data_IF_714626107327
#
_entry.id   IF_714626107327
#
_cell.length_a   1.000
_cell.length_b   1.000
_cell.length_c   1.000
_cell.angle_alpha   90.00
_cell.angle_beta   90.00
_cell.angle_gamma   90.00
#
_symmetry.space_group_name_H-M   'P 1'
#
loop_
_entity.id
_entity.type
_entity.pdbx_description
1 polymer ?
#
# COMPACT_ATOMS: atom_id res chain seq x y z
N UNK A 1 -12.06 -18.23 -17.17
CA UNK A 1 -12.39 -17.79 -16.02
C UNK A 1 -13.15 -16.70 -16.45
N UNK A 2 -14.55 -17.22 -16.79
CA UNK A 2 -15.09 -16.40 -17.14
C UNK A 2 -16.00 -15.58 -15.58
N UNK A 3 -15.95 -14.31 -15.79
CA UNK A 3 -16.30 -13.43 -15.14
C UNK A 3 -15.34 -12.69 -14.20
N UNK A 4 -14.38 -13.38 -14.78
CA UNK A 4 -12.72 -13.32 -13.47
C UNK A 4 -12.33 -11.84 -14.00
N UNK A 5 -12.66 -10.48 -13.52
CA UNK A 5 -11.56 -9.28 -13.90
C UNK A 5 -10.29 -9.19 -12.85
N UNK A 6 -9.50 -9.15 -14.39
CA UNK A 6 -7.99 -8.63 -13.56
C UNK A 6 -7.43 -7.63 -12.59
N UNK A 7 -6.81 -8.00 -12.02
CA UNK A 7 -6.46 -7.24 -10.65
C UNK A 7 -6.33 -6.13 -10.99
N UNK A 8 -5.42 -5.66 -12.58
CA UNK A 8 -4.92 -4.60 -12.77
C UNK A 8 -6.35 -3.49 -13.00
N UNK A 9 -7.77 -4.25 -13.13
CA UNK A 9 -8.89 -2.97 -13.49
C UNK A 9 -9.73 -3.33 -11.77
N UNK A 10 -9.11 -3.87 -10.77
CA UNK A 10 -9.86 -3.37 -9.36
C UNK A 10 -8.62 -2.03 -8.68
N UNK A 11 -10.36 -1.66 -8.48
CA UNK A 11 -9.90 -0.21 -7.56
C UNK A 11 -8.73 0.04 -6.70
N UNK A 12 -9.12 -0.90 -5.82
CA UNK A 12 -7.78 -1.32 -5.02
C UNK A 12 -6.47 -1.10 -5.45
N UNK A 13 -6.23 -1.77 -6.49
CA UNK A 13 -5.01 -2.03 -6.83
C UNK A 13 -4.44 -0.84 -7.32
N UNK A 14 -5.41 -0.37 -8.56
CA UNK A 14 -4.91 1.14 -9.12
C UNK A 14 -4.64 2.40 -8.09
N UNK A 15 -5.47 2.37 -6.46
CA UNK A 15 -4.98 2.80 -5.99
C UNK A 15 -3.16 2.85 -5.33
N UNK A 16 -3.49 1.18 -4.93
CA UNK A 16 -2.24 0.86 -3.91
C UNK A 16 -1.24 1.42 -5.20
N UNK A 17 -1.33 1.11 -5.88
CA UNK A 17 -0.29 1.70 -7.74
C UNK A 17 -0.18 2.87 -7.28
N UNK A 18 -0.76 3.75 -7.65
CA UNK A 18 -0.91 5.40 -6.95
C UNK A 18 0.13 5.98 -6.00
N UNK A 19 -0.22 5.34 -5.24
CA UNK A 19 0.52 5.72 -3.40
C UNK A 19 1.80 4.54 -3.56
N UNK A 20 2.17 4.21 -4.30
CA UNK A 20 3.20 3.79 -4.56
C UNK A 20 4.48 5.11 -5.21
N UNK A 21 3.65 5.24 -6.39
CA UNK A 21 4.47 6.14 -6.95
C UNK A 21 4.65 7.51 -6.43
N UNK A 22 3.25 7.74 -5.56
CA UNK A 22 3.83 9.30 -4.39
C UNK A 22 4.78 9.08 -3.52
N UNK A 23 4.91 7.56 -2.95
CA UNK A 23 5.68 7.75 -2.39
C UNK A 23 7.36 7.24 -3.00
N UNK A 24 7.70 7.55 -4.27
CA UNK A 24 8.53 7.44 -4.82
C UNK A 24 8.93 8.82 -4.95
N UNK A 25 8.15 9.45 -5.71
CA UNK A 25 8.18 10.90 -5.72
C UNK A 25 8.67 11.59 -4.31
N UNK A 26 7.91 11.33 -3.57
CA UNK A 26 8.06 11.94 -2.14
C UNK A 26 9.84 11.89 -1.80
N UNK A 27 10.16 10.49 -1.66
CA UNK A 27 11.46 10.14 -1.23
C UNK A 27 12.46 10.66 -1.97
N UNK A 28 12.36 10.81 -2.99
CA UNK A 28 13.79 11.66 -4.20
C UNK A 28 13.97 12.96 -3.47
N UNK A 29 13.22 13.18 -2.65
CA UNK A 29 13.91 14.50 -1.92
C UNK A 29 13.68 14.76 -0.60
N UNK A 30 14.06 13.47 -0.30
CA UNK A 30 14.53 13.45 1.05
C UNK A 30 16.34 13.47 1.15
N UNK A 31 17.13 13.84 2.39
CA UNK A 31 18.39 13.54 2.04
C UNK A 31 19.54 11.98 1.72
N UNK A 32 19.88 12.35 0.78
CA UNK A 32 21.07 10.75 0.19
C UNK A 32 21.19 9.94 0.99
N UNK A 33 21.71 10.35 2.36
CA UNK A 33 22.31 9.90 3.13
C UNK A 33 21.24 8.54 3.86
N UNK A 34 20.03 9.27 3.82
CA UNK A 34 18.97 7.73 4.05
C UNK A 34 18.50 7.10 2.83
N UNK A 35 19.22 7.06 1.35
CA UNK A 35 19.28 5.87 0.73
C UNK A 35 18.46 4.36 0.95
N UNK A 36 19.93 3.60 1.73
CA UNK A 36 20.16 2.59 2.36
C UNK A 36 19.06 2.62 3.42
N UNK A 37 18.66 3.33 4.38
CA UNK A 37 18.00 3.75 5.32
C UNK A 37 16.27 3.48 4.77
N UNK A 38 15.62 4.65 5.34
CA UNK A 38 14.40 4.96 5.48
C UNK A 38 13.56 5.21 4.24
N UNK A 39 14.09 5.54 3.05
CA UNK A 39 14.23 5.57 1.55
C UNK A 39 14.08 4.33 0.82
N UNK A 40 14.59 3.47 1.29
CA UNK A 40 14.68 2.18 0.87
C UNK A 40 13.40 1.37 1.57
N UNK A 41 13.38 1.38 2.59
CA UNK A 41 12.39 0.99 3.62
C UNK A 41 10.92 1.19 2.91
N UNK A 42 10.88 2.78 2.95
CA UNK A 42 9.36 3.01 2.59
C UNK A 42 8.99 2.73 1.37
N UNK A 43 9.79 2.86 0.23
CA UNK A 43 9.95 2.25 -1.02
C UNK A 43 9.64 0.55 -1.00
N UNK A 44 10.12 0.44 0.23
CA UNK A 44 9.88 -1.62 -0.23
C UNK A 44 8.33 -1.74 0.76
N UNK A 45 7.89 -0.68 1.25
CA UNK A 45 6.54 -1.34 2.13
C UNK A 45 6.02 -0.67 1.14
N UNK A 46 5.65 0.53 -0.14
CA UNK A 46 5.04 1.20 -0.49
C UNK A 46 4.41 -0.05 -1.95
N UNK A 47 5.62 -0.64 -2.48
CA UNK A 47 5.51 -1.76 -3.63
C UNK A 47 4.53 -2.92 -2.94
N UNK A 48 4.95 -2.95 -1.90
CA UNK A 48 4.55 -4.17 -1.28
C UNK A 48 3.18 -3.88 -1.18
N UNK A 49 2.34 -3.12 -1.01
CA UNK A 49 1.16 -3.19 -0.98
C UNK A 49 0.43 -3.49 -2.41
N UNK A 50 0.40 -3.03 -3.41
CA UNK A 50 -0.12 -3.37 -4.59
C UNK A 50 0.48 -4.80 -5.28
N UNK A 51 1.93 -5.32 -4.49
CA UNK A 51 1.58 -6.55 -5.18
C UNK A 51 0.94 -7.45 -4.42
N UNK A 52 1.30 -7.35 -3.23
CA UNK A 52 0.45 -8.45 -2.21
C UNK A 52 -0.91 -8.40 -2.50
N UNK A 53 -1.60 -7.41 -2.95
CA UNK A 53 -2.81 -7.39 -3.76
C UNK A 53 -3.18 -8.25 -4.80
N UNK A 54 -2.15 -7.82 -5.67
CA UNK A 54 -1.84 -8.68 -6.79
C UNK A 54 -1.39 -10.06 -6.81
N UNK A 55 -0.92 -10.73 -6.06
CA UNK A 55 -0.08 -11.98 -5.83
C UNK A 55 -1.80 -12.76 -5.01
N UNK A 56 -2.56 -12.34 -3.99
CA UNK A 56 -3.45 -12.56 -3.43
C UNK A 56 -4.48 -13.11 -4.89
N UNK A 57 -4.82 -12.12 -5.90
CA UNK A 57 -5.63 -12.22 -6.36
C UNK A 57 -5.23 -13.70 -7.92
N UNK A 58 -4.21 -13.77 -7.41
CA UNK A 58 -3.41 -14.99 -8.36
C UNK A 58 -3.64 -16.35 -7.67
N UNK A 59 -4.29 -16.29 -6.48
CA UNK A 59 -4.42 -17.61 -5.49
C UNK A 59 -5.65 -18.45 -6.10
N UNK A 60 -5.70 -19.86 -6.06
CA UNK A 60 -6.87 -20.32 -5.99
C UNK A 60 -7.85 -20.56 -4.88
N UNK A 61 -7.41 -20.51 -3.65
CA UNK A 61 -8.12 -20.29 -2.25
C UNK A 61 -8.21 -19.25 -1.81
N UNK A 62 -9.52 -18.81 -1.18
CA UNK A 62 -10.11 -17.36 -1.04
C UNK A 62 -9.03 -17.17 -0.23
N UNK A 63 -8.93 -18.26 1.19
CA UNK A 63 -8.51 -18.33 2.24
C UNK A 63 -7.08 -17.76 2.07
N UNK A 64 -6.28 -17.62 0.92
CA UNK A 64 -5.03 -17.37 0.74
C UNK A 64 -5.16 -16.36 0.09
N UNK A 65 -6.01 -16.25 -0.43
CA UNK A 65 -6.43 -14.40 -1.24
C UNK A 65 -6.11 -13.45 -0.05
N UNK A 66 -6.80 -14.01 1.21
CA UNK A 66 -7.24 -12.90 2.32
C UNK A 66 -5.95 -12.99 3.08
N UNK A 67 -5.10 -13.72 3.03
CA UNK A 67 -3.49 -13.99 3.80
C UNK A 67 -2.91 -12.45 3.18
N UNK A 68 -2.70 -12.83 1.55
CA UNK A 68 -2.00 -11.66 0.82
C UNK A 68 -2.64 -10.15 1.26
N UNK A 69 -3.96 -10.27 1.23
CA UNK A 69 -4.31 -8.83 1.85
C UNK A 69 -4.54 -8.15 3.17
N UNK A 70 -3.82 -9.05 4.18
CA UNK A 70 -3.77 -9.23 4.96
C UNK A 70 -2.01 -8.28 5.01
N UNK A 71 -1.08 -8.95 4.52
CA UNK A 71 0.31 -8.48 4.58
C UNK A 71 0.11 -7.22 3.72
N UNK A 72 -0.50 -7.00 2.62
CA UNK A 72 -0.54 -5.88 2.16
C UNK A 72 -1.24 -4.95 2.91
N UNK A 73 -2.43 -5.28 3.94
CA UNK A 73 -2.82 -3.84 4.81
C UNK A 73 -1.31 -3.36 5.69
N UNK A 74 -0.67 -4.67 6.21
CA UNK A 74 0.50 -4.91 7.51
C UNK A 74 1.35 -3.79 6.37
N UNK A 75 1.55 -4.09 5.28
CA UNK A 75 2.66 -2.87 4.50
C UNK A 75 2.01 -1.51 4.83
N UNK A 76 0.77 -1.28 4.13
CA UNK A 76 0.23 0.19 4.54
C UNK A 76 0.49 0.61 5.93
N UNK A 77 -0.06 -0.03 6.73
CA UNK A 77 0.14 0.20 9.01
C UNK A 77 1.85 0.51 8.66
N UNK A 78 3.04 -0.09 8.03
CA UNK A 78 4.52 0.18 8.18
C UNK A 78 4.74 1.60 7.32
N UNK A 79 3.76 1.40 6.09
CA UNK A 79 4.25 2.89 5.66
C UNK A 79 3.75 4.01 6.07
N UNK A 80 2.30 3.99 6.97
CA UNK A 80 1.56 5.16 7.45
C UNK A 80 2.73 5.47 8.59
N UNK A 81 3.56 4.39 9.73
CA UNK A 81 4.49 4.51 10.43
C UNK A 81 5.71 5.26 9.81
N UNK A 82 6.56 5.07 8.84
CA UNK A 82 7.58 5.81 8.25
C UNK A 82 7.10 7.22 7.76
N UNK A 83 6.02 7.19 7.26
CA UNK A 83 5.54 8.46 7.14
C UNK A 83 5.83 9.50 8.58
N UNK A 84 4.94 9.09 9.19
CA UNK A 84 5.32 10.06 10.58
C UNK A 84 6.45 10.13 11.33
N UNK A 85 7.54 8.88 10.89
CA UNK A 85 8.75 9.31 11.40
C UNK A 85 9.08 10.25 10.65
N UNK A 86 9.15 10.31 9.13
CA UNK A 86 9.51 11.09 8.10
C UNK A 86 8.95 12.83 8.47
N UNK A 87 7.90 12.86 9.01
CA UNK A 87 7.38 13.82 9.30
C UNK A 87 8.02 14.56 10.57
N UNK A 88 8.70 13.62 11.75
CA UNK A 88 9.46 13.97 12.93
C UNK A 88 10.71 14.13 12.67
N UNK A 89 11.73 14.27 11.86
CA UNK A 89 12.75 14.24 10.88
C UNK A 89 12.81 15.21 10.28
N UNK A 90 11.43 15.89 9.71
CA UNK A 90 11.48 17.01 9.04
C UNK A 90 11.78 16.76 7.77
N UNK A 91 11.89 15.60 7.12
CA UNK A 91 12.10 14.96 5.72
C UNK A 91 10.93 15.27 4.77
N UNK A 92 9.47 15.24 5.68
CA UNK A 92 8.21 16.21 5.02
C UNK A 92 7.79 17.16 6.01
N UNK A 93 6.55 17.83 5.32
CA UNK A 93 5.73 18.90 5.94
C UNK A 93 4.37 18.15 6.43
N UNK A 94 3.30 19.30 6.83
CA UNK A 94 2.31 18.86 7.47
C UNK A 94 1.25 19.05 6.73
N UNK A 95 1.78 19.30 5.47
CA UNK A 95 0.88 19.21 4.04
C UNK A 95 1.10 18.06 3.46
N UNK A 96 2.08 17.35 3.45
CA UNK A 96 2.64 16.21 2.62
C UNK A 96 2.12 15.04 3.52
N UNK A 97 2.45 15.33 4.59
CA UNK A 97 2.17 14.18 5.63
C UNK A 97 0.69 14.05 5.57
N UNK A 98 -0.25 14.96 5.52
CA UNK A 98 -1.82 14.83 5.60
C UNK A 98 -2.07 14.62 4.27
N UNK A 99 -1.19 14.66 2.94
CA UNK A 99 -2.10 14.27 1.57
C UNK A 99 -1.96 12.53 1.66
N UNK A 100 -0.25 12.57 1.53
CA UNK A 100 -0.50 11.00 2.06
C UNK A 100 -0.96 9.85 3.13
N UNK A 101 -1.13 10.63 4.25
CA UNK A 101 -2.39 10.26 5.10
C UNK A 101 -3.80 9.67 4.98
N UNK A 102 -4.55 10.70 4.06
CA UNK A 102 -5.55 10.68 2.89
C UNK A 102 -5.99 9.67 2.25
N UNK A 103 -4.55 9.31 1.27
CA UNK A 103 -4.80 8.30 0.60
C UNK A 103 -4.81 7.18 1.28
N UNK A 104 -3.79 7.33 2.23
CA UNK A 104 -3.54 5.83 3.19
C UNK A 104 -4.82 5.11 3.91
N UNK A 105 -5.53 6.69 4.03
CA UNK A 105 -7.10 6.24 4.74
C UNK A 105 -7.84 5.64 3.54
N UNK A 106 -7.88 6.54 2.73
CA UNK A 106 -9.17 5.89 2.02
C UNK A 106 -8.60 4.37 0.96
N UNK A 107 -6.98 3.73 0.68
CA UNK A 107 -6.58 3.07 0.65
C UNK A 107 -7.07 1.87 1.39
N UNK A 108 -6.94 1.84 2.83
CA UNK A 108 -7.18 0.96 3.90
C UNK A 108 -8.68 0.59 3.72
N UNK A 109 -9.40 1.41 3.88
CA UNK A 109 -10.61 1.55 3.19
C UNK A 109 -11.30 0.67 2.39
N UNK A 110 -10.68 0.30 1.60
CA UNK A 110 -10.98 -0.12 0.35
C UNK A 110 -10.35 -1.74 0.52
N UNK A 111 -9.16 -1.87 1.09
CA UNK A 111 -8.24 -3.33 1.22
C UNK A 111 -9.42 -4.13 2.16
N UNK A 112 -9.30 -3.20 3.48
CA UNK A 112 -10.84 -3.35 4.24
C UNK A 112 -12.09 -4.12 3.70
N UNK A 113 -12.73 -3.75 2.80
CA UNK A 113 -13.67 -3.92 2.13
C UNK A 113 -13.41 -5.13 1.06
N UNK A 114 -12.31 -5.49 0.20
CA UNK A 114 -12.29 -6.50 -0.14
C UNK A 114 -11.75 -7.36 0.25
N UNK A 115 -11.42 -7.85 1.40
CA UNK A 115 -11.57 -8.69 2.64
C UNK A 115 -12.52 -8.99 2.96
N UNK A 116 -13.48 -8.29 3.66
CA UNK A 116 -15.11 -8.69 4.11
C UNK A 116 -15.47 -9.11 2.86
N UNK A 117 -15.08 -8.72 1.26
CA UNK A 117 -15.81 -9.30 0.48
C UNK A 117 -15.38 -10.56 0.03
N UNK A 118 -13.90 -11.42 0.11
CA UNK A 118 -13.66 -12.62 0.19
C UNK A 118 -14.11 -13.64 1.49
N UNK A 119 -13.78 -12.75 2.33
CA UNK A 119 -14.45 -13.63 3.70
C UNK A 119 -16.29 -13.89 3.47
N UNK A 120 -16.67 -13.52 2.44
CA UNK A 120 -18.04 -13.33 2.51
C UNK A 120 -18.22 -14.82 1.47
N UNK A 121 -17.23 -15.05 1.39
CA UNK A 121 -17.09 -16.72 -0.10
C UNK A 121 -16.84 -17.65 0.70
N UNK A 122 -16.49 -17.46 2.31
CA UNK A 122 -15.75 -18.69 2.78
C UNK A 122 -17.02 -19.76 3.39
#
# INVERSE_FOLDING_TARGET
>A
MSGYQKYTELDVWKQARALASMIYEITTYYPKAEQFGIISQMRRSAVSVPSNIAEGCGRKHTKETIQFLNISRGSLYELETQLYISKDLLFINEEQLKACLQKIESLGKLINGFIRFNNSKI
#
